data_IF_771235978310
#
_entry.id   IF_771235978310
#
_cell.length_a   1.000
_cell.length_b   1.000
_cell.length_c   1.000
_cell.angle_alpha   90.00
_cell.angle_beta   90.00
_cell.angle_gamma   90.00
#
_symmetry.space_group_name_H-M   'P 1'
#
loop_
_entity.id
_entity.type
_entity.pdbx_description
1 polymer ?
#
# COMPACT_ATOMS: atom_id res chain seq x y z
N UNK A 1 13.33 -1.94 -1.77
CA UNK A 1 11.45 -1.91 -1.46
C UNK A 1 11.66 -1.30 -0.57
N UNK A 2 10.96 -0.24 -0.39
CA UNK A 2 10.57 0.81 0.57
C UNK A 2 9.49 0.50 1.51
N UNK A 3 8.50 -0.19 0.77
CA UNK A 3 7.49 -0.23 1.84
C UNK A 3 7.50 -1.32 3.11
N UNK A 4 8.48 -2.49 2.85
CA UNK A 4 9.24 -3.50 3.30
C UNK A 4 10.25 -3.01 4.49
N UNK A 5 10.68 -1.79 3.88
CA UNK A 5 11.66 -1.29 5.21
C UNK A 5 10.81 -0.16 5.92
N UNK A 6 9.65 0.13 6.11
CA UNK A 6 8.53 1.00 6.64
C UNK A 6 8.46 -0.52 7.59
N UNK A 7 7.83 -1.56 7.01
CA UNK A 7 7.18 -2.42 7.87
C UNK A 7 8.54 -3.42 8.68
N UNK A 8 9.54 -3.23 8.83
CA UNK A 8 10.16 -4.43 9.34
C UNK A 8 11.39 -3.80 10.14
N UNK A 9 11.75 -2.13 9.78
CA UNK A 9 12.89 -1.37 10.71
C UNK A 9 11.80 -0.91 11.42
N UNK A 10 11.83 -0.22 12.48
CA UNK A 10 11.19 0.48 13.48
C UNK A 10 11.78 1.81 13.60
N UNK A 11 12.78 1.45 12.99
CA UNK A 11 13.99 2.93 13.08
C UNK A 11 13.58 3.67 11.98
N UNK A 12 13.46 3.18 10.67
CA UNK A 12 13.39 3.79 9.47
C UNK A 12 12.39 4.86 9.54
N UNK A 13 12.51 6.30 9.91
CA UNK A 13 11.48 7.38 9.61
C UNK A 13 11.31 7.78 8.23
N UNK A 14 9.96 8.37 7.96
CA UNK A 14 9.81 8.82 6.61
C UNK A 14 9.14 9.71 7.11
N UNK A 15 9.45 10.64 6.40
CA UNK A 15 8.94 12.30 6.23
C UNK A 15 7.54 12.18 5.40
N UNK A 16 6.67 12.39 5.74
CA UNK A 16 5.79 12.41 4.99
C UNK A 16 4.97 13.59 4.54
N UNK A 17 4.75 13.72 3.41
CA UNK A 17 3.97 14.83 2.42
C UNK A 17 2.93 15.21 2.55
N UNK A 18 2.17 16.53 2.43
CA UNK A 18 0.86 16.38 2.35
C UNK A 18 0.36 15.70 1.06
N UNK A 19 -0.62 15.40 1.41
CA UNK A 19 -1.79 14.67 0.37
C UNK A 19 -1.37 15.00 -0.95
N UNK A 20 -0.92 14.63 -2.34
CA UNK A 20 -1.22 15.41 -3.32
C UNK A 20 -2.10 14.89 -3.97
N UNK A 21 -3.24 13.79 -3.71
CA UNK A 21 -4.50 13.79 -4.94
C UNK A 21 -5.60 14.81 -4.07
N UNK A 22 -6.14 15.36 -5.06
CA UNK A 22 -6.87 16.39 -4.67
C UNK A 22 -8.45 15.66 -5.04
N UNK A 23 -8.41 14.40 -5.24
CA UNK A 23 -9.37 14.03 -4.86
C UNK A 23 -9.59 13.49 -2.99
N UNK A 24 -10.69 13.99 -2.68
CA UNK A 24 -10.93 13.43 -1.25
C UNK A 24 -10.89 11.58 -1.32
N UNK A 25 -10.44 10.64 -0.90
CA UNK A 25 -10.87 9.33 -0.76
C UNK A 25 -12.64 9.15 -0.51
N UNK A 26 -13.00 9.81 -1.28
CA UNK A 26 -14.98 9.30 -1.32
C UNK A 26 -14.86 8.18 -1.85
N UNK A 27 -15.94 7.17 -0.73
CA UNK A 27 -16.38 5.97 -0.51
C UNK A 27 -16.71 5.28 -1.78
N UNK A 28 -16.64 6.04 -2.54
CA UNK A 28 -17.42 5.95 -3.95
C UNK A 28 -16.11 5.77 -5.30
N UNK A 29 -15.47 5.69 -5.20
CA UNK A 29 -14.28 5.46 -6.09
C UNK A 29 -13.54 4.26 -5.89
N UNK A 30 -13.43 3.74 -7.08
CA UNK A 30 -12.74 1.93 -7.02
C UNK A 30 -10.92 2.19 -6.23
N UNK A 31 -10.62 3.46 -6.25
CA UNK A 31 -9.20 3.41 -5.58
C UNK A 31 -9.01 3.24 -3.99
N UNK A 32 -10.33 3.77 -3.62
CA UNK A 32 -10.66 3.52 -2.23
C UNK A 32 -10.27 2.05 -1.53
N UNK A 33 -11.11 1.39 -2.53
CA UNK A 33 -10.91 0.03 -2.12
C UNK A 33 -9.55 -0.31 -2.12
N UNK A 34 -8.68 0.06 -3.05
CA UNK A 34 -6.80 -0.43 -2.44
C UNK A 34 -6.55 0.03 -1.55
N UNK A 35 -6.85 1.40 -0.56
CA UNK A 35 -6.72 1.30 0.61
C UNK A 35 -6.91 0.42 1.83
N UNK A 36 -8.25 -0.12 1.44
CA UNK A 36 -8.81 -1.05 2.78
C UNK A 36 -9.10 -2.61 2.51
N UNK A 37 -7.86 -3.33 1.87
CA UNK A 37 -7.85 -4.21 1.51
C UNK A 37 -8.23 -5.35 2.60
N UNK A 38 -7.24 -4.98 3.79
CA UNK A 38 -7.48 -5.82 4.95
C UNK A 38 -7.93 -4.41 6.27
N UNK A 39 -9.15 -4.25 6.63
CA UNK A 39 -9.21 -3.68 7.30
C UNK A 39 -9.23 -3.71 8.30
N UNK A 40 -8.42 -5.10 9.13
CA UNK A 40 -8.16 -5.68 10.63
C UNK A 40 -6.57 -5.34 10.70
N UNK A 41 -6.32 -5.01 9.64
CA UNK A 41 -4.48 -4.52 9.78
C UNK A 41 -4.26 -3.87 11.45
N UNK A 42 -2.83 -4.65 11.23
CA UNK A 42 -2.29 -4.21 12.85
C UNK A 42 -1.13 -2.94 12.27
N UNK A 43 -0.87 -3.11 10.92
CA UNK A 43 0.12 -1.86 10.17
C UNK A 43 -0.66 -0.34 9.94
N UNK A 44 0.67 0.33 9.97
CA UNK A 44 0.55 2.17 9.98
C UNK A 44 -0.93 1.71 8.51
N UNK A 45 -2.11 2.66 8.61
CA UNK A 45 -2.90 2.72 6.92
C UNK A 45 -2.49 2.61 6.55
N UNK A 46 -2.93 1.93 4.72
CA UNK A 46 -2.29 2.06 3.90
C UNK A 46 -0.84 1.34 3.41
N UNK A 47 -0.30 0.78 4.67
CA UNK A 47 0.76 0.53 4.46
C UNK A 47 1.25 -1.09 3.92
N UNK A 48 -0.03 -2.34 4.62
CA UNK A 48 -0.22 -3.49 3.61
C UNK A 48 -0.79 -3.17 2.51
N UNK A 49 -1.91 -2.69 2.82
CA UNK A 49 -2.37 -2.44 1.03
C UNK A 49 -1.43 -2.27 0.65
N UNK A 50 -0.44 -0.89 0.43
CA UNK A 50 0.57 -0.94 -1.03
C UNK A 50 1.45 -1.85 -1.12
N UNK A 51 2.02 -2.94 -0.24
CA UNK A 51 2.36 -4.20 -0.17
C UNK A 51 1.69 -5.06 -0.85
N UNK A 52 0.74 -5.60 -0.45
CA UNK A 52 -0.33 -5.99 -1.50
C UNK A 52 -0.29 -5.79 -2.93
N UNK A 53 -1.28 -4.44 -2.79
CA UNK A 53 -0.90 -3.97 -4.61
C UNK A 53 0.99 -4.15 -5.12
N UNK A 54 1.69 -3.89 -4.73
CA UNK A 54 2.58 -4.05 -4.97
C UNK A 54 3.05 -5.62 -5.64
N UNK A 55 2.97 -6.61 -4.54
CA UNK A 55 2.56 -7.95 -5.08
C UNK A 55 1.89 -8.68 -5.90
N UNK A 56 0.93 -7.85 -6.09
CA UNK A 56 0.04 -8.86 -7.14
C UNK A 56 0.25 -8.09 -8.14
N UNK A 57 1.03 -7.04 -8.54
CA UNK A 57 1.21 -6.04 -9.79
C UNK A 57 2.25 -6.76 -10.30
N UNK A 58 3.70 -7.15 -9.48
CA UNK A 58 4.96 -7.77 -9.61
C UNK A 58 4.11 -9.49 -10.24
N UNK A 59 2.87 -10.50 -9.19
CA UNK A 59 2.98 -11.62 -9.99
C UNK A 59 2.29 -11.22 -11.36
N UNK A 60 1.31 -10.64 -11.46
CA UNK A 60 0.62 -9.93 -13.18
C UNK A 60 1.88 -9.87 -13.68
N UNK A 61 2.65 -9.18 -13.81
CA UNK A 61 3.60 -9.17 -15.07
C UNK A 61 4.55 -9.87 -14.84
N UNK A 62 5.09 -11.05 -13.56
CA UNK A 62 6.10 -12.16 -13.87
C UNK A 62 5.27 -13.52 -14.66
N UNK A 63 4.19 -13.55 -14.67
CA UNK A 63 3.03 -14.59 -15.18
C UNK A 63 3.65 -15.85 -14.75
N UNK A 64 3.88 -17.33 -15.44
CA UNK A 64 4.71 -18.67 -15.35
C UNK A 64 6.06 -18.32 -15.08
N UNK A 65 6.76 -18.76 -14.04
CA UNK A 65 8.16 -18.96 -14.28
C UNK A 65 8.98 -20.65 -13.19
N UNK A 66 7.79 -21.10 -13.35
CA UNK A 66 8.21 -22.25 -12.74
C UNK A 66 8.27 -23.35 -14.20
#
# INVERSE_FOLDING_TARGET
>A
AYTLKRTRDPKYHVTLRPHISKEYAEPSKPADELIHLNPTSEYAPGLEDTLILTMKGIAAGMQNTG
#
